data_IF_635018823272
#
_entry.id   IF_635018823272
#
_cell.length_a   1.000
_cell.length_b   1.000
_cell.length_c   1.000
_cell.angle_alpha   90.00
_cell.angle_beta   90.00
_cell.angle_gamma   90.00
#
_symmetry.space_group_name_H-M   'P 1'
#
loop_
_entity.id
_entity.type
_entity.pdbx_description
1 polymer ?
#
# COMPACT_ATOMS: atom_id res chain seq x y z
N UNK A 1 -32.98 -18.61 3.27
CA UNK A 1 -32.04 -17.33 4.28
C UNK A 1 -31.23 -16.67 3.16
N UNK A 2 -31.27 -15.97 2.42
CA UNK A 2 -29.94 -15.13 1.77
C UNK A 2 -28.92 -15.25 2.50
N UNK A 3 -27.80 -15.54 2.41
CA UNK A 3 -26.31 -15.59 2.23
C UNK A 3 -26.22 -14.43 2.48
N UNK A 4 -25.89 -13.59 4.06
CA UNK A 4 -25.77 -12.13 4.24
C UNK A 4 -24.68 -11.59 3.83
N UNK A 5 -23.21 -12.14 3.09
CA UNK A 5 -22.44 -11.74 2.19
C UNK A 5 -22.83 -11.77 0.89
N UNK A 6 -22.79 -10.70 -0.33
CA UNK A 6 -22.37 -10.23 -1.13
C UNK A 6 -21.63 -9.79 -1.49
N UNK A 7 -20.61 -9.97 -2.25
CA UNK A 7 -19.46 -9.37 -2.64
C UNK A 7 -19.35 -8.40 -3.49
N UNK A 8 -20.52 -8.39 -4.64
CA UNK A 8 -20.56 -7.67 -5.89
C UNK A 8 -21.24 -6.25 -5.07
N UNK A 9 -22.32 -6.50 -3.76
CA UNK A 9 -22.79 -5.40 -3.24
C UNK A 9 -21.93 -4.13 -2.34
N UNK A 10 -21.07 -5.16 -1.70
CA UNK A 10 -19.71 -4.42 -0.61
C UNK A 10 -18.49 -4.03 -1.63
N UNK A 11 -18.59 -4.70 -2.72
CA UNK A 11 -17.40 -3.77 -3.49
C UNK A 11 -17.97 -2.42 -4.20
N UNK A 12 -18.84 -2.32 -4.93
CA UNK A 12 -19.93 -1.20 -5.35
C UNK A 12 -19.74 -0.47 -4.33
N UNK A 13 -20.47 -0.79 -3.42
CA UNK A 13 -20.26 0.71 -1.84
C UNK A 13 -19.09 0.79 -1.90
N UNK A 14 -17.88 0.35 -1.48
CA UNK A 14 -16.40 0.64 -1.36
C UNK A 14 -16.33 1.37 -2.68
N UNK A 15 -16.84 1.07 -4.10
CA UNK A 15 -16.61 1.99 -4.88
C UNK A 15 -16.81 3.17 -4.86
N UNK A 16 -18.11 3.55 -5.04
CA UNK A 16 -19.53 4.25 -4.38
C UNK A 16 -18.76 5.56 -3.15
N UNK A 17 -18.23 5.05 -2.15
CA UNK A 17 -17.50 5.57 -1.18
C UNK A 17 -16.37 6.51 -1.99
N UNK A 18 -15.65 5.82 -2.22
CA UNK A 18 -14.36 6.28 -2.86
C UNK A 18 -14.38 7.51 -3.68
N UNK A 19 -15.79 7.24 -4.90
CA UNK A 19 -16.30 7.71 -5.91
C UNK A 19 -17.06 9.14 -5.43
N UNK A 20 -17.40 9.07 -4.45
CA UNK A 20 -18.39 10.06 -3.56
C UNK A 20 -17.35 11.38 -2.88
N UNK A 21 -16.40 10.46 -2.20
CA UNK A 21 -16.18 11.18 -0.39
C UNK A 21 -16.50 11.01 0.27
N UNK A 22 -17.92 9.72 0.52
CA UNK A 22 -18.55 9.40 1.47
C UNK A 22 -17.74 8.45 2.16
N UNK A 23 -18.03 8.61 3.62
CA UNK A 23 -17.82 7.20 4.54
C UNK A 23 -19.20 6.57 5.03
N UNK A 24 -18.52 5.41 4.96
CA UNK A 24 -19.58 4.05 4.66
C UNK A 24 -19.05 3.12 6.50
N UNK A 25 -20.70 2.57 6.85
CA UNK A 25 -20.08 2.14 7.99
C UNK A 25 -19.22 0.33 7.91
N UNK A 26 -18.65 0.53 8.74
CA UNK A 26 -17.52 -1.52 8.69
C UNK A 26 -18.65 -2.17 8.49
N UNK A 27 -18.52 -3.00 7.30
CA UNK A 27 -19.19 -4.77 7.15
C UNK A 27 -19.04 -5.53 8.20
N UNK A 28 -18.30 -5.60 8.67
CA UNK A 28 -17.71 -5.84 10.24
C UNK A 28 -18.78 -5.84 11.33
N UNK A 29 -19.21 -4.89 11.47
CA UNK A 29 -19.97 -4.27 12.25
C UNK A 29 -21.43 -4.48 11.70
N UNK A 30 -21.98 -5.17 10.65
CA UNK A 30 -23.36 -5.30 9.99
C UNK A 30 -23.50 -6.79 9.89
N UNK A 31 -21.85 -8.20 9.90
CA UNK A 31 -22.22 -8.99 9.87
C UNK A 31 -21.13 -9.57 10.28
N UNK A 32 -21.06 -10.46 10.09
CA UNK A 32 -19.56 -11.75 10.30
C UNK A 32 -19.12 -11.45 8.74
N UNK A 33 -17.37 -11.13 8.99
CA UNK A 33 -17.08 -10.39 7.57
C UNK A 33 -15.60 -11.71 7.89
N UNK A 34 -15.16 -12.54 7.28
CA UNK A 34 -13.77 -13.26 7.18
C UNK A 34 -12.84 -12.98 6.45
N UNK A 35 -11.82 -12.97 6.53
CA UNK A 35 -10.64 -12.67 5.56
C UNK A 35 -10.81 -13.18 4.39
N UNK A 36 -11.56 -14.35 3.75
CA UNK A 36 -11.40 -15.19 2.25
C UNK A 36 -12.53 -14.40 1.84
N UNK A 37 -13.59 -14.37 2.45
CA UNK A 37 -14.76 -13.34 2.19
C UNK A 37 -14.16 -11.94 2.14
N UNK A 38 -13.53 -11.07 2.52
CA UNK A 38 -13.12 -10.01 1.90
C UNK A 38 -11.94 -9.79 0.90
N UNK A 39 -11.31 -10.73 0.60
CA UNK A 39 -10.26 -11.20 -0.46
C UNK A 39 -11.37 -11.31 -1.88
N UNK A 40 -12.19 -12.31 -2.07
CA UNK A 40 -13.49 -12.29 -2.44
C UNK A 40 -13.90 -10.93 -3.23
N UNK A 41 -14.47 -10.06 -1.81
CA UNK A 41 -14.48 -8.90 -2.43
C UNK A 41 -13.62 -7.91 -3.17
N UNK A 42 -12.16 -8.12 -2.96
CA UNK A 42 -10.71 -7.71 -3.89
C UNK A 42 -10.84 -8.24 -5.25
N UNK A 43 -11.61 -9.28 -5.53
CA UNK A 43 -11.35 -9.81 -6.75
C UNK A 43 -12.46 -9.27 -7.36
N UNK A 44 -14.13 -8.84 -6.80
CA UNK A 44 -14.98 -8.32 -7.48
C UNK A 44 -14.88 -6.96 -7.80
N UNK A 45 -13.86 -6.29 -6.83
CA UNK A 45 -13.45 -4.82 -7.18
C UNK A 45 -12.65 -4.78 -7.98
N UNK A 46 -11.52 -5.52 -8.47
CA UNK A 46 -10.99 -5.48 -9.42
C UNK A 46 -11.54 -5.69 -10.64
N UNK A 47 -12.67 -6.41 -10.85
CA UNK A 47 -13.26 -6.78 -12.18
C UNK A 47 -14.12 -5.63 -12.34
N UNK A 48 -15.21 -4.66 -11.40
CA UNK A 48 -15.60 -3.38 -11.73
C UNK A 48 -14.50 -2.28 -11.52
N UNK A 49 -13.30 -2.09 -11.46
CA UNK A 49 -12.44 -0.91 -11.52
C UNK A 49 -11.87 -1.22 -13.06
N UNK A 50 -11.46 -2.59 -13.82
CA UNK A 50 -11.34 -2.62 -14.93
C UNK A 50 -12.26 -2.86 -15.61
N UNK A 51 -13.93 -3.17 -15.51
CA UNK A 51 -15.03 -3.07 -16.42
C UNK A 51 -15.24 -1.16 -16.51
N UNK A 52 -14.58 -0.38 -15.47
CA UNK A 52 -14.84 0.82 -15.89
C UNK A 52 -13.79 1.52 -16.67
N UNK A 53 -12.48 0.92 -16.88
CA UNK A 53 -11.86 1.07 -17.67
C UNK A 53 -10.01 1.49 -16.95
N UNK A 54 -10.15 1.29 -16.08
CA UNK A 54 -9.29 1.25 -15.37
C UNK A 54 -8.19 0.54 -14.99
N UNK A 55 -6.69 0.52 -14.98
CA UNK A 55 -5.43 -0.30 -15.35
C UNK A 55 -5.17 -0.74 -14.10
N UNK A 56 -4.99 -2.04 -13.83
CA UNK A 56 -4.59 -2.42 -12.59
C UNK A 56 -2.75 -2.46 -13.08
N UNK A 57 -2.30 -1.62 -12.00
CA UNK A 57 -0.75 -1.44 -12.17
C UNK A 57 0.07 -2.09 -11.14
N UNK A 58 -0.21 -2.53 -10.15
CA UNK A 58 0.34 -3.15 -9.05
C UNK A 58 -0.77 -3.60 -8.08
N UNK A 59 0.21 -3.65 -6.62
CA UNK A 59 -0.01 -3.80 -5.37
C UNK A 59 0.49 -3.16 -4.30
N UNK A 60 -0.18 -2.56 -3.44
CA UNK A 60 0.37 -2.76 -1.72
C UNK A 60 0.38 -3.61 -0.60
N UNK A 61 1.08 -3.45 0.07
CA UNK A 61 1.03 -4.26 0.91
C UNK A 61 0.90 -3.60 2.51
N UNK A 62 -0.18 -4.10 3.02
CA UNK A 62 -0.10 -3.44 4.65
C UNK A 62 -0.02 -3.98 5.73
N UNK A 63 -0.13 -3.29 7.12
CA UNK A 63 0.16 -4.19 8.56
C UNK A 63 1.57 -4.96 7.98
N UNK A 64 2.67 -3.76 7.68
CA UNK A 64 4.01 -4.89 7.79
C UNK A 64 4.70 -4.31 9.33
N UNK A 65 3.88 -3.61 9.97
CA UNK A 65 5.33 -3.35 10.97
C UNK A 65 4.08 -4.05 12.11
N UNK A 66 5.06 -5.30 12.46
CA UNK A 66 4.42 -6.74 13.62
C UNK A 66 4.09 -5.51 14.93
N UNK A 67 4.37 -4.62 14.98
CA UNK A 67 4.27 -3.63 16.19
C UNK A 67 2.59 -3.08 16.60
N UNK A 68 1.70 -3.58 15.45
CA UNK A 68 0.45 -3.27 15.47
C UNK A 68 -0.32 -4.14 15.19
N UNK A 69 0.08 -5.38 14.89
CA UNK A 69 -0.72 -6.42 14.91
C UNK A 69 -1.78 -6.77 16.12
N UNK A 70 -0.88 -6.73 17.07
CA UNK A 70 -2.15 -6.81 18.32
C UNK A 70 -2.93 -5.98 18.32
N UNK A 71 -3.28 -4.71 18.06
CA UNK A 71 -3.60 -3.69 17.95
C UNK A 71 -4.79 -3.95 17.17
N UNK A 72 -4.71 -4.41 15.68
CA UNK A 72 -6.06 -4.72 14.91
C UNK A 72 -6.03 -6.28 14.97
N UNK A 73 -5.32 -7.01 15.71
CA UNK A 73 -5.83 -8.66 15.61
C UNK A 73 -5.25 -9.45 14.64
N UNK A 74 -4.51 -9.33 13.96
CA UNK A 74 -3.88 -9.36 12.41
C UNK A 74 -2.50 -10.54 12.87
N UNK A 75 -2.16 -11.49 12.31
CA UNK A 75 -1.22 -12.28 12.53
C UNK A 75 -0.39 -12.34 11.12
N UNK A 76 -0.57 -11.80 10.08
CA UNK A 76 0.12 -11.39 8.76
C UNK A 76 -0.14 -10.15 8.23
N UNK A 77 0.03 -9.88 7.10
CA UNK A 77 0.35 -8.64 6.69
C UNK A 77 -1.09 -8.88 5.84
N UNK A 78 -1.62 -7.68 4.61
CA UNK A 78 -2.52 -7.30 4.21
C UNK A 78 -1.87 -7.30 2.69
N UNK A 79 -2.83 -7.07 1.36
CA UNK A 79 -2.51 -6.33 0.64
C UNK A 79 -3.97 -5.50 0.19
N UNK A 80 -3.98 -5.19 -1.28
CA UNK A 80 -4.71 -3.89 -1.86
C UNK A 80 -4.13 -3.85 -3.04
N UNK A 81 -5.07 -3.70 -4.44
CA UNK A 81 -4.89 -3.23 -5.61
C UNK A 81 -4.16 -1.64 -5.90
N UNK A 82 -3.46 -1.52 -6.57
CA UNK A 82 -3.21 -0.30 -7.14
C UNK A 82 -3.68 0.20 -8.75
N UNK A 83 -3.62 1.30 -9.22
CA UNK A 83 -4.55 1.98 -10.26
C UNK A 83 -4.01 2.68 -11.03
N UNK A 84 -3.75 2.69 -11.85
CA UNK A 84 -3.38 3.98 -13.21
C UNK A 84 -3.87 4.95 -12.70
N UNK A 85 -4.71 5.22 -12.29
CA UNK A 85 -5.25 6.47 -11.80
C UNK A 85 -4.72 6.98 -9.99
N UNK A 86 -4.33 6.10 -9.61
CA UNK A 86 -3.88 6.39 -8.02
C UNK A 86 -2.38 6.27 -7.93
N UNK A 87 -1.56 6.05 -9.20
CA UNK A 87 -0.01 6.00 -8.86
C UNK A 87 0.46 7.47 -9.97
N UNK A 88 0.94 8.26 -8.92
CA UNK A 88 1.43 9.35 -9.65
C UNK A 88 3.24 9.79 -9.62
N UNK A 89 3.81 10.38 -10.88
CA UNK A 89 4.99 10.44 -10.62
C UNK A 89 5.51 11.76 -9.68
N UNK A 90 6.10 11.90 -8.72
CA UNK A 90 7.06 13.04 -8.49
C UNK A 90 7.78 13.99 -9.07
N UNK A 91 7.68 13.45 -9.90
CA UNK A 91 8.98 14.33 -11.40
C UNK A 91 7.57 15.18 -12.19
N UNK A 92 6.40 14.82 -11.88
CA UNK A 92 5.69 15.68 -12.50
C UNK A 92 4.22 15.77 -11.59
N UNK A 93 4.54 15.52 -10.74
CA UNK A 93 3.81 16.64 -9.52
C UNK A 93 4.37 17.01 -8.45
N UNK A 94 4.08 18.80 -8.21
CA UNK A 94 4.96 19.19 -6.85
C UNK A 94 4.02 19.27 -5.41
N UNK A 95 2.56 19.50 -6.46
CA UNK A 95 1.58 19.86 -5.61
C UNK A 95 0.43 18.77 -5.16
N UNK A 96 -0.64 18.11 -4.51
CA UNK A 96 -0.95 17.19 -4.53
C UNK A 96 -3.11 17.52 -3.82
N UNK A 97 -3.91 17.38 -4.23
CA UNK A 97 -4.72 17.82 -4.06
C UNK A 97 -5.58 16.59 -2.92
N UNK A 98 -5.54 16.86 -1.71
CA UNK A 98 -6.28 16.18 -0.82
C UNK A 98 -7.87 15.80 -1.06
N UNK A 99 -8.91 16.49 -2.04
CA UNK A 99 -9.70 16.62 -2.52
C UNK A 99 -10.16 15.08 -3.11
N UNK A 100 -11.31 14.82 -2.53
CA UNK A 100 -12.10 13.24 -2.47
C UNK A 100 -11.31 11.56 -1.42
N UNK A 101 -10.08 12.31 -1.04
CA UNK A 101 -9.66 11.36 0.42
C UNK A 101 -10.79 11.60 1.53
N UNK A 102 -11.00 10.63 2.28
CA UNK A 102 -11.53 10.45 3.45
C UNK A 102 -10.30 10.04 4.36
N UNK A 103 -10.06 11.55 5.19
CA UNK A 103 -9.04 11.07 6.19
C UNK A 103 -7.50 10.93 6.06
N UNK A 104 -7.27 11.48 4.65
CA UNK A 104 -5.66 10.79 4.37
C UNK A 104 -4.37 10.89 5.73
N UNK A 105 -3.67 9.72 5.47
CA UNK A 105 -2.67 9.53 6.12
C UNK A 105 -1.64 9.93 4.98
N UNK A 106 -0.11 10.01 5.39
CA UNK A 106 1.09 9.91 4.59
C UNK A 106 2.00 8.23 5.34
N UNK A 107 2.29 7.86 4.28
CA UNK A 107 3.28 6.82 4.72
C UNK A 107 4.40 6.77 4.10
N UNK A 108 5.32 6.92 4.15
CA UNK A 108 6.91 6.75 3.45
C UNK A 108 7.47 5.52 3.49
N UNK A 109 7.41 4.91 2.19
CA UNK A 109 7.61 3.50 1.08
C UNK A 109 8.80 3.37 0.57
N UNK A 110 9.04 1.98 0.13
CA UNK A 110 9.82 1.40 -0.87
C UNK A 110 9.23 0.67 -2.14
N UNK A 111 9.19 1.27 -3.36
CA UNK A 111 8.49 0.59 -3.85
C UNK A 111 9.30 -0.11 -5.22
N UNK A 112 9.09 -1.20 -5.86
CA UNK A 112 9.68 -2.10 -6.76
C UNK A 112 8.91 -2.43 -7.78
N UNK A 113 9.18 -2.25 -9.16
CA UNK A 113 8.49 -2.91 -10.44
C UNK A 113 9.56 -3.98 -10.18
N UNK A 114 8.34 -5.12 -11.24
CA UNK A 114 9.03 -6.47 -11.45
C UNK A 114 9.28 -6.67 -13.13
N UNK A 115 10.89 -6.94 -13.56
CA UNK A 115 11.22 -7.55 -14.28
C UNK A 115 10.47 -9.06 -14.69
N UNK A 116 9.96 -9.50 -13.60
CA UNK A 116 9.80 -11.03 -14.16
C UNK A 116 8.89 -11.23 -13.05
N UNK A 117 7.98 -12.11 -12.90
CA UNK A 117 7.26 -12.87 -11.88
C UNK A 117 8.29 -13.60 -10.66
N UNK A 118 8.00 -12.76 -9.38
CA UNK A 118 8.91 -14.04 -8.64
C UNK A 118 8.19 -15.30 -8.25
N UNK A 119 9.10 -16.04 -7.44
CA UNK A 119 8.00 -17.41 -7.10
C UNK A 119 8.48 -17.70 -5.48
N UNK A 120 7.42 -18.09 -5.07
CA UNK A 120 7.83 -18.89 -3.57
C UNK A 120 8.91 -18.81 -2.93
N UNK A 121 9.23 -19.17 -1.80
CA UNK A 121 10.55 -19.47 -1.26
C UNK A 121 11.87 -18.41 -1.77
N UNK A 122 11.69 -17.61 -2.77
CA UNK A 122 12.69 -17.09 -2.92
C UNK A 122 13.10 -16.21 -1.55
N UNK A 123 14.73 -16.09 -1.76
CA UNK A 123 15.24 -15.49 -1.04
C UNK A 123 16.14 -13.65 -1.14
N UNK A 124 16.13 -13.12 -0.59
CA UNK A 124 16.34 -11.70 -1.30
C UNK A 124 16.61 -11.20 -1.88
N UNK A 125 17.97 -12.00 -2.60
CA UNK A 125 19.02 -11.92 -3.71
C UNK A 125 18.05 -11.96 -5.12
N UNK A 126 16.66 -13.24 -5.22
CA UNK A 126 16.46 -13.73 -5.60
C UNK A 126 15.22 -12.46 -6.13
N UNK A 127 14.85 -12.35 -5.09
CA UNK A 127 13.58 -11.51 -4.80
C UNK A 127 14.06 -9.84 -5.93
N UNK A 128 15.19 -9.05 -5.37
CA UNK A 128 15.66 -8.25 -5.91
C UNK A 128 16.03 -8.22 -7.41
N UNK A 129 16.34 -9.50 -7.92
CA UNK A 129 16.85 -9.73 -9.29
C UNK A 129 15.71 -10.04 -10.01
N UNK A 130 14.17 -10.31 -9.54
CA UNK A 130 12.99 -9.98 -10.12
C UNK A 130 12.91 -8.51 -10.44
N UNK A 131 13.36 -7.67 -9.88
CA UNK A 131 12.96 -6.11 -9.84
C UNK A 131 13.58 -5.94 -10.89
N UNK A 132 13.24 -4.65 -11.45
CA UNK A 132 13.29 -3.40 -12.82
C UNK A 132 14.35 -2.65 -12.31
N UNK A 133 13.27 -2.25 -11.26
CA UNK A 133 14.02 -0.53 -10.45
C UNK A 133 12.98 -0.76 -8.83
N UNK A 134 13.85 -0.05 -8.19
CA UNK A 134 13.48 0.24 -6.94
C UNK A 134 13.38 1.75 -7.23
N UNK A 135 12.19 2.54 -6.09
CA UNK A 135 11.78 3.73 -5.94
C UNK A 135 11.49 4.21 -4.66
N UNK A 136 12.09 5.30 -3.92
CA UNK A 136 11.34 6.10 -2.52
C UNK A 136 10.32 6.32 -3.15
N UNK A 137 9.06 6.23 -2.14
CA UNK A 137 7.93 6.90 -2.65
C UNK A 137 7.08 7.40 -1.20
N UNK A 138 5.72 7.65 -1.45
CA UNK A 138 4.63 8.37 -0.47
C UNK A 138 3.76 7.30 -0.89
N UNK A 139 3.02 6.53 -0.11
CA UNK A 139 1.42 6.00 0.23
C UNK A 139 0.29 6.95 0.63
N UNK A 140 -0.40 7.68 -0.17
CA UNK A 140 -1.60 8.14 0.70
C UNK A 140 -2.37 7.45 0.87
N UNK A 141 -2.30 6.95 2.17
CA UNK A 141 -3.98 5.65 2.80
C UNK A 141 -4.85 6.66 3.44
N UNK A 142 -5.95 6.30 2.96
CA UNK A 142 -7.36 6.87 3.55
C UNK A 142 -8.15 6.06 4.09
N UNK A 143 -9.43 6.35 4.51
CA UNK A 143 -10.59 5.19 5.34
C UNK A 143 -11.75 5.98 5.28
N UNK A 144 -12.58 4.60 3.89
CA UNK A 144 -13.73 5.02 4.55
C UNK A 144 -14.55 4.65 5.28
N UNK A 145 -14.13 4.58 6.58
CA UNK A 145 -14.50 4.06 8.21
C UNK A 145 -14.34 5.30 8.95
N UNK A 146 -15.39 5.95 9.16
CA UNK A 146 -14.92 7.30 10.21
C UNK A 146 -14.32 6.98 11.75
N UNK A 147 -13.33 8.09 11.95
CA UNK A 147 -12.30 7.97 12.55
C UNK A 147 -11.11 6.91 12.65
N UNK A 148 -11.24 6.23 11.69
CA UNK A 148 -10.05 4.92 11.26
C UNK A 148 -10.54 3.71 12.21
N UNK A 149 -11.92 3.50 12.31
CA UNK A 149 -12.61 2.22 13.26
C UNK A 149 -13.04 0.85 12.05
N UNK A 150 -12.61 0.13 12.33
CA UNK A 150 -12.77 -0.91 11.00
C UNK A 150 -11.76 -2.55 11.73
N UNK A 151 -12.48 -3.13 11.39
CA UNK A 151 -11.19 -4.86 11.60
C UNK A 151 -10.70 -4.77 10.18
N UNK A 152 -9.84 -5.95 10.04
CA UNK A 152 -8.52 -6.35 9.13
C UNK A 152 -9.80 -6.28 7.92
N UNK A 153 -11.04 -7.35 7.78
CA UNK A 153 -12.22 -7.79 6.59
C UNK A 153 -12.17 -6.26 6.03
N UNK A 154 -12.50 -5.39 6.64
CA UNK A 154 -12.86 -4.15 6.40
C UNK A 154 -12.06 -3.51 5.22
N UNK A 155 -10.47 -2.99 5.97
CA UNK A 155 -9.54 -2.47 5.15
C UNK A 155 -9.09 -3.56 3.91
N UNK A 156 -9.15 -4.86 4.09
CA UNK A 156 -9.30 -5.18 2.50
C UNK A 156 -9.96 -5.14 1.72
N UNK A 157 -11.25 -5.16 2.10
CA UNK A 157 -12.68 -4.77 1.47
C UNK A 157 -12.28 -3.58 0.81
N UNK A 158 -11.99 -2.48 1.42
CA UNK A 158 -11.55 -1.30 1.05
C UNK A 158 -10.21 -1.09 0.14
N UNK A 159 -9.60 -2.32 -0.33
CA UNK A 159 -8.35 -2.11 -1.36
C UNK A 159 -6.84 -2.37 -0.71
N UNK A 160 -7.30 -2.46 0.61
CA UNK A 160 -5.93 -2.31 1.98
C UNK A 160 -5.62 -0.47 2.10
N UNK A 161 -6.73 0.15 2.14
CA UNK A 161 -6.97 1.58 2.49
C UNK A 161 -6.23 2.53 1.18
N UNK A 162 -5.25 1.47 0.27
CA UNK A 162 -5.37 2.81 -1.03
C UNK A 162 -5.99 3.85 -1.26
N UNK A 163 -5.02 5.34 -1.39
CA UNK A 163 -5.63 6.23 -1.60
C UNK A 163 -5.10 6.60 -2.86
N UNK A 164 -3.63 6.77 -2.83
CA UNK A 164 -2.85 6.98 -3.85
C UNK A 164 -1.07 6.68 -3.85
N UNK A 165 -0.43 6.46 -4.38
CA UNK A 165 0.98 6.45 -4.75
C UNK A 165 1.66 7.48 -4.91
N UNK A 166 2.76 8.06 -4.68
CA UNK A 166 3.57 9.74 -5.16
C UNK A 166 4.95 8.47 -5.22
N UNK A 167 5.32 8.18 -6.24
CA UNK A 167 6.63 7.43 -6.92
C UNK A 167 7.59 8.36 -6.68
N UNK A 168 8.80 8.13 -6.53
CA UNK A 168 9.85 9.68 -6.50
C UNK A 168 10.68 9.13 -7.82
N UNK A 169 11.81 8.99 -7.73
CA UNK A 169 12.78 8.90 -8.97
C UNK A 169 13.42 7.40 -9.12
N UNK A 170 13.23 6.97 -10.28
CA UNK A 170 13.24 5.18 -9.78
C UNK A 170 14.88 4.94 -10.53
N UNK A 171 15.05 3.86 -10.00
CA UNK A 171 16.93 3.41 -9.62
C UNK A 171 16.47 2.05 -10.55
N UNK A 172 17.43 1.85 -11.47
CA UNK A 172 17.68 0.18 -11.63
C UNK A 172 18.41 -0.47 -11.02
N UNK A 173 17.83 -1.59 -10.39
CA UNK A 173 18.15 -2.47 -9.05
C UNK A 173 19.62 -2.81 -9.13
N UNK A 174 20.50 -2.63 -8.54
CA UNK A 174 21.64 -3.12 -8.65
C UNK A 174 21.92 -4.06 -6.72
N UNK A 175 23.52 -5.01 -6.94
CA UNK A 175 23.73 -5.98 -6.24
C UNK A 175 24.13 -5.15 -4.63
N UNK A 176 24.47 -4.23 -4.80
CA UNK A 176 24.93 -3.12 -3.86
C UNK A 176 23.43 -2.70 -3.14
N UNK A 177 22.48 -2.23 -3.64
CA UNK A 177 21.07 -2.35 -3.06
C UNK A 177 20.45 -3.19 -1.80
N UNK A 178 21.26 -4.41 -2.21
CA UNK A 178 20.31 -5.47 -1.57
C UNK A 178 20.73 -5.51 -0.22
N UNK A 179 22.06 -4.65 -0.05
CA UNK A 179 23.01 -4.62 1.45
C UNK A 179 22.28 -3.71 2.06
N UNK A 180 22.00 -2.59 1.05
CA UNK A 180 20.95 -1.29 1.51
C UNK A 180 19.90 -1.05 2.16
N UNK A 181 19.10 -1.90 1.15
CA UNK A 181 17.95 -2.08 1.69
C UNK A 181 17.58 -2.83 3.20
N UNK A 182 18.57 -3.34 3.29
CA UNK A 182 18.81 -4.51 4.97
C UNK A 182 18.91 -3.66 5.93
N UNK A 183 19.49 -2.54 5.85
CA UNK A 183 19.60 -1.39 6.91
C UNK A 183 19.74 0.16 6.52
N UNK A 184 19.06 0.56 6.73
CA UNK A 184 18.31 2.09 6.18
C UNK A 184 17.53 2.72 7.30
N UNK A 185 17.66 4.11 7.27
CA UNK A 185 16.59 5.00 7.94
C UNK A 185 15.58 5.87 6.76
N UNK A 186 14.17 6.21 7.40
CA UNK A 186 13.86 6.82 6.99
C UNK A 186 13.28 8.30 7.41
N UNK A 187 13.67 9.55 7.67
CA UNK A 187 13.08 10.28 8.78
C UNK A 187 12.26 11.14 7.34
N UNK A 188 11.22 11.24 8.87
CA UNK A 188 9.63 11.95 7.83
C UNK A 188 9.64 13.11 8.76
N UNK A 189 9.73 14.66 8.04
CA UNK A 189 9.82 15.98 7.84
C UNK A 189 8.40 16.19 7.62
N UNK A 190 7.67 16.98 8.37
CA UNK A 190 6.42 18.16 7.98
C UNK A 190 7.10 19.30 8.15
N UNK A 191 6.81 20.17 7.07
CA UNK A 191 7.29 21.92 7.82
C UNK A 191 8.39 22.35 8.15
N UNK A 192 9.71 21.60 7.75
CA UNK A 192 11.26 21.60 8.07
C UNK A 192 11.01 21.05 9.23
N UNK A 193 9.98 20.32 9.90
CA UNK A 193 10.23 19.64 11.58
C UNK A 193 10.45 17.62 11.58
N UNK A 194 11.58 17.67 11.75
CA UNK A 194 11.73 15.91 11.91
C UNK A 194 10.46 15.38 13.13
N UNK A 195 9.67 14.60 12.17
CA UNK A 195 8.87 13.87 12.98
C UNK A 195 8.95 12.74 13.81
N UNK A 196 9.62 11.89 13.00
CA UNK A 196 9.95 10.03 13.29
C UNK A 196 10.83 9.83 12.46
N UNK A 197 11.71 8.94 12.87
CA UNK A 197 12.43 8.17 11.83
C UNK A 197 12.33 6.87 12.20
N UNK A 198 11.88 6.15 10.73
CA UNK A 198 11.98 4.71 10.95
C UNK A 198 12.79 4.17 10.57
N UNK A 199 12.92 2.60 10.25
CA UNK A 199 13.94 1.68 10.13
C UNK A 199 13.69 0.68 8.96
N UNK A 200 13.80 0.16 7.54
CA UNK A 200 14.20 -0.69 7.24
C UNK A 200 13.46 -2.00 7.83
N UNK A 201 13.51 -2.24 9.17
CA UNK A 201 12.93 -3.18 10.07
C UNK A 201 11.70 -3.21 10.58
N UNK A 202 11.08 -2.00 10.39
CA UNK A 202 9.91 -2.09 10.46
C UNK A 202 8.77 -2.55 9.40
N UNK A 203 9.42 -3.11 8.21
CA UNK A 203 8.55 -3.92 7.14
C UNK A 203 8.47 -4.82 7.32
N UNK A 204 8.34 -5.90 8.12
CA UNK A 204 8.59 -7.30 8.01
C UNK A 204 10.19 -7.56 7.96
N UNK A 205 10.97 -6.59 9.22
CA UNK A 205 12.18 -7.01 8.92
C UNK A 205 13.19 -6.58 7.38
N UNK A 206 12.44 -5.64 6.54
CA UNK A 206 13.27 -5.19 5.14
C UNK A 206 12.14 -5.29 3.96
N UNK A 207 12.52 -4.48 3.38
CA UNK A 207 11.63 -4.21 2.23
C UNK A 207 11.16 -5.09 1.09
N UNK A 208 12.32 -6.06 1.12
CA UNK A 208 12.39 -7.76 0.11
C UNK A 208 11.78 -8.85 1.17
N UNK A 209 11.55 -8.58 1.97
CA UNK A 209 11.28 -9.44 2.83
C UNK A 209 9.35 -9.33 3.22
N UNK A 210 9.10 -7.81 2.74
CA UNK A 210 7.63 -7.70 2.65
C UNK A 210 7.29 -7.84 1.38
N UNK A 211 8.01 -8.31 0.54
CA UNK A 211 7.69 -8.50 -1.15
C UNK A 211 7.55 -10.38 -1.08
N UNK A 212 8.54 -10.85 -0.11
CA UNK A 212 8.52 -11.95 -0.10
C UNK A 212 7.20 -12.37 0.38
N UNK A 213 6.89 -12.13 1.39
CA UNK A 213 5.84 -12.47 2.26
C UNK A 213 4.44 -12.61 1.58
N UNK A 214 4.31 -11.04 0.35
CA UNK A 214 2.99 -10.66 -0.49
C UNK A 214 3.04 -12.21 -1.42
N UNK A 215 4.40 -12.49 -2.20
CA UNK A 215 4.49 -13.78 -2.87
C UNK A 215 3.88 -14.95 -2.05
N UNK A 216 3.98 -15.12 -0.89
CA UNK A 216 3.43 -16.36 -0.65
C UNK A 216 2.29 -16.26 -0.21
N UNK A 217 1.51 -14.96 0.11
CA UNK A 217 -0.09 -14.67 0.34
C UNK A 217 -0.80 -15.19 -1.07
N UNK A 218 -0.24 -14.57 -2.06
CA UNK A 218 -0.96 -14.34 -3.45
C UNK A 218 -0.60 -15.98 -3.80
N UNK A 219 0.72 -16.81 -3.83
CA UNK A 219 0.49 -18.06 -4.27
C UNK A 219 -0.80 -19.32 -3.62
N UNK A 220 -0.56 -18.74 -2.20
CA UNK A 220 -1.56 -19.34 -1.02
C UNK A 220 -2.93 -18.80 -1.45
N UNK A 221 -3.61 -17.78 -2.18
CA UNK A 221 -4.60 -17.12 -2.59
C UNK A 221 -5.65 -17.76 -3.76
N UNK A 222 -6.82 -18.67 -3.49
CA UNK A 222 -7.31 -19.68 -4.72
C UNK A 222 -7.85 -18.51 -5.50
N UNK A 223 -8.46 -17.08 -5.25
CA UNK A 223 -9.25 -16.30 -5.82
C UNK A 223 -8.35 -15.00 -6.78
N UNK A 224 -7.23 -15.21 -5.97
CA UNK A 224 -6.35 -13.66 -6.51
C UNK A 224 -5.61 -14.14 -7.62
N UNK A 225 -4.82 -14.02 -8.81
CA UNK A 225 -3.66 -13.86 -9.12
C UNK A 225 -1.89 -13.65 -8.65
N UNK A 226 -1.60 -14.56 -9.06
CA UNK A 226 0.33 -14.21 -8.51
C UNK A 226 0.67 -12.80 -9.04
N UNK A 227 2.12 -12.22 -8.90
CA UNK A 227 2.22 -11.13 -8.80
C UNK A 227 2.86 -11.42 -10.57
N UNK A 228 2.62 -10.88 -11.12
CA UNK A 228 3.46 -10.68 -12.84
C UNK A 228 4.10 -9.52 -13.17
N UNK A 229 5.47 -9.68 -14.18
CA UNK A 229 6.12 -8.92 -14.68
C UNK A 229 5.05 -7.19 -15.00
N UNK A 230 5.73 -5.95 -14.51
CA UNK A 230 5.14 -4.88 -14.78
C UNK A 230 4.97 -4.05 -13.26
N UNK A 231 4.08 -5.31 -12.79
CA UNK A 231 3.34 -4.48 -11.42
C UNK A 231 4.34 -3.66 -10.70
N UNK A 232 3.94 -2.67 -9.67
CA UNK A 232 4.82 -1.82 -9.02
C UNK A 232 3.91 -2.62 -7.60
N UNK A 233 5.12 -2.77 -6.47
CA UNK A 233 4.74 -3.46 -5.52
C UNK A 233 5.08 -2.32 -4.25
N UNK A 234 4.46 -1.64 -3.55
CA UNK A 234 4.85 -0.59 -2.06
C UNK A 234 4.99 -1.74 -0.99
N UNK A 235 5.70 -1.88 -0.18
CA UNK A 235 6.22 -2.77 1.08
C UNK A 235 5.48 -2.62 2.36
N UNK A 236 4.65 -1.38 2.75
CA UNK A 236 5.05 -1.31 3.64
C UNK A 236 5.44 0.19 4.37
N UNK A 237 4.87 1.11 4.97
CA UNK A 237 4.68 2.14 5.86
C UNK A 237 6.46 2.15 6.57
N UNK A 238 7.88 3.26 6.28
CA UNK A 238 8.56 3.05 7.28
C UNK A 238 8.80 3.65 8.88
N UNK A 239 7.63 4.41 8.91
CA UNK A 239 7.38 5.05 9.81
C UNK A 239 5.72 5.18 10.45
N UNK A 240 5.11 5.83 11.33
CA UNK A 240 3.46 5.78 11.81
C UNK A 240 2.91 6.45 10.69
N UNK A 241 2.10 6.12 10.01
CA UNK A 241 0.78 6.95 9.62
C UNK A 241 0.23 8.30 10.03
N UNK A 242 0.97 9.19 9.19
CA UNK A 242 0.44 10.54 10.08
C UNK A 242 -0.70 10.90 9.25
N UNK A 243 -1.71 11.75 9.90
CA UNK A 243 -2.55 12.60 9.45
C UNK A 243 -2.09 13.64 8.63
N UNK A 244 -2.65 13.91 7.41
CA UNK A 244 -2.09 15.19 6.92
C UNK A 244 -3.24 16.35 5.88
N UNK A 245 -2.69 17.08 5.99
CA UNK A 245 -3.96 18.41 5.73
C UNK A 245 -3.32 19.18 4.60
N UNK A 246 -4.15 20.20 4.02
CA UNK A 246 -4.06 21.23 2.82
C UNK A 246 -3.71 22.14 3.69
N UNK A 247 -2.07 22.55 2.53
CA UNK A 247 -1.26 23.80 3.20
C UNK A 247 0.02 22.93 3.60
N UNK A 248 0.33 21.49 4.13
CA UNK A 248 1.45 21.13 4.68
C UNK A 248 2.11 20.50 3.81
N UNK A 249 3.82 21.16 3.91
CA UNK A 249 4.58 20.20 2.91
C UNK A 249 5.25 19.39 3.71
N UNK A 250 5.52 17.96 3.36
CA UNK A 250 6.06 17.07 3.39
C UNK A 250 7.26 16.42 2.92
N UNK A 251 8.34 15.87 3.31
CA UNK A 251 9.66 15.57 2.62
C UNK A 251 10.47 14.31 3.81
N UNK A 252 11.39 13.42 2.79
CA UNK A 252 11.97 12.31 3.77
C UNK A 252 13.79 12.72 3.36
N UNK A 253 14.07 11.96 4.54
CA UNK A 253 15.62 11.98 4.55
C UNK A 253 16.04 10.69 4.87
N UNK A 254 16.76 9.79 3.25
CA UNK A 254 17.15 8.64 3.44
C UNK A 254 18.87 8.55 3.95
N UNK A 255 18.93 7.51 5.32
CA UNK A 255 19.99 7.20 5.53
C UNK A 255 20.61 5.95 5.36
N UNK A 256 21.69 5.17 4.33
CA UNK A 256 22.12 4.76 4.34
C UNK A 256 21.45 3.61 2.78
N UNK A 257 20.87 4.84 2.55
CA UNK A 257 19.99 4.13 1.09
C UNK A 257 20.14 4.65 -0.30
N UNK A 258 20.55 4.29 -1.45
CA UNK A 258 20.87 5.39 -2.47
C UNK A 258 19.41 5.09 -3.31
N UNK A 259 18.61 5.55 -3.06
CA UNK A 259 17.43 6.16 -3.02
C UNK A 259 16.95 7.26 -3.18
N UNK A 260 16.48 8.23 -4.00
CA UNK A 260 16.55 9.62 -3.93
C UNK A 260 15.32 10.00 -3.13
N UNK A 261 15.49 11.08 -1.56
CA UNK A 261 14.61 11.31 -0.63
C UNK A 261 13.36 12.06 -1.97
N UNK A 262 12.00 12.25 -1.10
CA UNK A 262 10.96 12.64 -1.83
C UNK A 262 10.42 14.11 -0.93
N UNK A 263 9.57 14.77 -1.46
CA UNK A 263 9.64 15.89 -1.10
C UNK A 263 7.63 16.14 -1.96
N UNK A 264 6.51 16.56 -1.17
CA UNK A 264 5.47 17.17 -1.69
C UNK A 264 4.73 18.06 -0.88
N UNK A 265 4.20 19.45 -1.41
CA UNK A 265 3.00 19.83 -0.59
C UNK A 265 1.55 19.50 -1.11
N UNK A 266 0.56 19.51 0.08
CA UNK A 266 -0.63 19.22 0.35
C UNK A 266 -2.04 20.59 -0.30
N UNK A 267 -2.45 20.99 -0.97
CA UNK A 267 -3.71 21.56 -1.14
C UNK A 267 -4.66 21.21 -1.24
#
# INVERSE_FOLDING_TARGET
MTDPFDAHEIALEVLNASDTGEQIQPFTARGALDLNQAYTVTSVLREQREARGEVHVGRKIGFTNRTIWPIYGVDAPIWGDMWDRTVFDLAEVSEFTLDGLLEPRIEPEIAFCLARAPEPGMDDAALLDCCEWAAHGIELVQSPYAGWQFQTPDTICAGGLHGALLLGERRTVTPELLTQLRDFKCTLIRDGQELETGHSANVLDGPLNALGHLVELLFNDPTNPPLVRGEIITTGTLTDAYPINAGESWQTRLDCLDLMPVRISFV
#
